data_IF_845203852957
#
_entry.id   IF_845203852957
#
_cell.length_a   1.000
_cell.length_b   1.000
_cell.length_c   1.000
_cell.angle_alpha   90.00
_cell.angle_beta   90.00
_cell.angle_gamma   90.00
#
_symmetry.space_group_name_H-M   'P 1'
#
loop_
_entity.id
_entity.type
_entity.pdbx_description
1 polymer ?
#
# COMPACT_ATOMS: atom_id res chain seq x y z
N UNK A 1 -49.87 23.36 49.00
CA UNK A 1 -49.22 22.85 48.10
C UNK A 1 -49.27 22.52 46.42
N UNK A 2 -50.50 21.64 46.62
CA UNK A 2 -50.82 21.40 44.64
C UNK A 2 -51.21 22.96 43.77
N UNK A 3 -51.69 23.98 44.67
CA UNK A 3 -51.57 25.19 43.89
C UNK A 3 -50.40 26.20 43.65
N UNK A 4 -49.25 25.81 44.37
CA UNK A 4 -48.13 26.05 43.48
C UNK A 4 -47.27 25.55 43.14
N UNK A 5 -47.33 24.24 42.27
CA UNK A 5 -47.34 23.16 41.56
C UNK A 5 -47.73 23.53 40.57
N UNK A 6 -49.19 23.93 40.37
CA UNK A 6 -50.29 24.56 39.20
C UNK A 6 -49.41 25.74 38.75
N UNK A 7 -49.04 27.00 39.81
CA UNK A 7 -48.73 28.19 39.36
C UNK A 7 -47.31 28.10 38.30
N UNK A 8 -46.10 27.51 38.90
CA UNK A 8 -45.15 27.02 37.98
C UNK A 8 -45.20 26.61 37.20
N UNK A 9 -46.24 25.76 36.74
CA UNK A 9 -46.62 25.03 35.43
C UNK A 9 -46.72 25.68 34.37
N UNK A 10 -48.02 26.68 35.17
CA UNK A 10 -48.87 27.87 33.76
C UNK A 10 -47.61 29.13 33.46
N UNK A 11 -46.13 29.33 34.59
CA UNK A 11 -45.33 30.00 34.14
C UNK A 11 -44.56 29.59 33.26
N UNK A 12 -44.11 28.02 33.09
CA UNK A 12 -42.85 27.42 31.71
C UNK A 12 -43.54 26.95 30.80
N UNK A 13 -45.15 27.34 30.78
CA UNK A 13 -45.82 27.34 29.59
C UNK A 13 -45.60 28.82 28.71
N UNK A 14 -45.52 29.90 29.47
CA UNK A 14 -45.92 31.66 28.65
C UNK A 14 -44.49 31.74 28.42
N UNK A 15 -43.31 30.88 28.67
CA UNK A 15 -42.09 31.08 28.39
C UNK A 15 -41.78 30.55 26.80
N UNK A 16 -42.53 31.13 25.60
CA UNK A 16 -42.66 32.08 24.29
C UNK A 16 -41.17 32.42 24.00
N UNK A 17 -40.14 31.51 23.27
CA UNK A 17 -38.86 32.44 23.16
C UNK A 17 -39.63 33.08 21.82
N UNK A 18 -38.69 34.58 22.49
CA UNK A 18 -38.96 35.26 20.55
C UNK A 18 -38.00 34.65 19.78
N UNK A 19 -38.67 34.77 18.67
CA UNK A 19 -38.21 34.49 17.50
C UNK A 19 -37.09 35.31 16.67
N UNK A 20 -35.86 34.79 16.37
CA UNK A 20 -35.08 35.89 15.55
C UNK A 20 -35.15 35.62 13.87
N UNK A 21 -34.77 36.92 13.46
CA UNK A 21 -34.83 37.25 11.84
C UNK A 21 -32.97 37.57 11.48
N UNK A 22 -32.73 37.50 10.45
CA UNK A 22 -32.10 38.18 9.81
C UNK A 22 -32.43 38.79 8.51
N UNK A 23 -32.18 40.20 8.80
CA UNK A 23 -31.99 41.39 7.84
C UNK A 23 -30.52 41.43 7.23
N UNK A 24 -31.02 42.04 5.91
CA UNK A 24 -29.50 42.20 4.66
C UNK A 24 -28.40 40.83 4.87
N UNK A 25 -28.51 39.56 4.84
CA UNK A 25 -27.60 38.69 4.81
C UNK A 25 -26.65 38.77 3.42
N UNK A 26 -25.74 39.03 3.20
CA UNK A 26 -24.80 39.19 2.19
C UNK A 26 -24.05 38.82 2.13
N UNK A 27 -23.09 37.50 1.00
CA UNK A 27 -22.53 37.20 1.03
C UNK A 27 -21.19 37.76 -0.43
N UNK A 28 -20.12 38.04 0.00
CA UNK A 28 -19.76 38.74 -1.50
C UNK A 28 -18.18 37.92 -0.94
N UNK A 29 -17.83 37.62 -2.69
CA UNK A 29 -16.33 36.88 -2.77
C UNK A 29 -15.89 38.07 -3.59
N UNK A 30 -14.64 38.53 -2.86
CA UNK A 30 -13.23 39.43 -3.57
C UNK A 30 -12.29 38.46 -3.54
N UNK A 31 -11.53 38.98 -4.85
CA UNK A 31 -10.18 38.70 -5.63
C UNK A 31 -9.10 39.34 -4.80
N UNK A 32 -8.13 38.88 -4.09
CA UNK A 32 -7.10 39.18 -4.36
C UNK A 32 -6.48 41.10 -4.56
N UNK A 33 -7.04 41.57 -5.48
CA UNK A 33 -7.35 42.78 -6.41
C UNK A 33 -8.39 44.09 -5.69
N UNK A 34 -8.86 43.43 -4.97
CA UNK A 34 -9.98 44.28 -4.46
C UNK A 34 -11.31 43.88 -5.39
N UNK A 35 -11.43 43.13 -6.56
CA UNK A 35 -12.44 42.67 -7.29
C UNK A 35 -13.27 42.14 -6.69
N UNK A 36 -15.11 42.24 -6.82
CA UNK A 36 -15.78 41.82 -6.16
C UNK A 36 -16.22 40.35 -7.68
N UNK A 37 -15.91 39.08 -7.26
CA UNK A 37 -16.43 37.69 -8.20
C UNK A 37 -17.79 37.71 -7.94
N UNK A 38 -18.16 37.61 -6.60
CA UNK A 38 -19.57 37.05 -6.82
C UNK A 38 -20.06 37.89 -5.40
N UNK A 39 -21.50 38.19 -5.38
CA UNK A 39 -22.42 38.65 -4.34
C UNK A 39 -23.55 38.16 -4.32
N UNK A 40 -23.91 37.28 -3.52
CA UNK A 40 -25.35 36.92 -2.83
C UNK A 40 -25.94 37.14 -1.79
N UNK A 41 -27.50 37.47 -2.00
CA UNK A 41 -28.09 37.03 -0.71
C UNK A 41 -28.37 35.90 -0.38
N UNK A 42 -28.04 35.74 1.06
CA UNK A 42 -28.77 34.49 1.50
C UNK A 42 -30.29 34.79 2.05
N UNK A 43 -30.78 33.52 2.78
CA UNK A 43 -32.44 33.88 4.00
C UNK A 43 -31.99 32.51 5.05
N UNK A 44 -32.65 32.66 5.85
CA UNK A 44 -32.94 31.59 6.81
C UNK A 44 -33.74 30.29 6.27
N UNK A 45 -34.21 30.50 5.39
CA UNK A 45 -35.26 29.23 4.93
C UNK A 45 -34.85 28.88 3.06
N UNK A 46 -33.48 29.64 2.53
CA UNK A 46 -33.45 29.43 1.46
C UNK A 46 -31.90 29.53 1.56
N UNK A 47 -31.19 27.80 1.42
CA UNK A 47 -30.14 27.81 0.81
C UNK A 47 -29.44 28.84 -0.30
N UNK A 48 -27.93 28.73 -0.56
CA UNK A 48 -27.30 29.79 -1.63
C UNK A 48 -27.29 28.13 -2.76
N UNK A 49 -27.96 27.97 -3.81
CA UNK A 49 -28.43 26.51 -4.67
C UNK A 49 -26.49 26.54 -5.34
N UNK A 50 -25.90 27.33 -5.83
CA UNK A 50 -24.73 27.11 -6.33
C UNK A 50 -23.32 27.20 -5.36
N UNK A 51 -22.65 26.26 -5.23
CA UNK A 51 -21.28 26.10 -4.43
C UNK A 51 -20.62 27.28 -4.67
N UNK A 52 -19.82 28.16 -3.81
CA UNK A 52 -19.21 29.43 -3.28
C UNK A 52 -17.55 28.49 -3.89
N UNK A 53 -17.33 29.04 -5.06
CA UNK A 53 -15.79 28.92 -5.20
C UNK A 53 -14.91 30.04 -4.62
N UNK A 54 -13.84 29.25 -3.80
CA UNK A 54 -12.46 30.24 -3.53
C UNK A 54 -11.34 30.04 -4.14
N UNK A 55 -10.77 30.80 -4.54
CA UNK A 55 -9.36 30.30 -4.77
C UNK A 55 -7.92 30.82 -3.96
N UNK A 56 -7.04 30.70 -4.10
CA UNK A 56 -5.80 30.24 -3.19
C UNK A 56 -5.70 31.85 -2.27
N UNK A 57 -6.06 32.99 -2.84
CA UNK A 57 -6.02 34.19 -2.83
C UNK A 57 -6.94 35.59 -2.09
N UNK A 58 -8.50 34.67 -2.44
CA UNK A 58 -9.34 35.04 -2.38
C UNK A 58 -10.10 35.56 -1.32
N UNK A 59 -10.71 36.64 -0.39
CA UNK A 59 -11.23 36.88 0.37
C UNK A 59 -12.98 36.62 0.63
N UNK A 60 -13.57 36.02 1.16
CA UNK A 60 -14.95 35.67 1.20
C UNK A 60 -15.29 36.92 2.75
N UNK A 61 -16.19 37.70 2.23
CA UNK A 61 -17.19 38.44 3.36
C UNK A 61 -18.45 37.86 3.87
N UNK A 62 -18.98 37.91 4.42
CA UNK A 62 -20.09 37.75 4.82
C UNK A 62 -20.86 38.80 6.23
N UNK A 63 -21.93 39.30 5.64
CA UNK A 63 -22.78 40.46 6.94
C UNK A 63 -23.89 40.40 6.51
N UNK A 64 -24.51 40.05 7.84
CA UNK A 64 -25.42 39.82 8.49
C UNK A 64 -25.92 40.84 9.66
N UNK A 65 -27.20 40.77 9.38
CA UNK A 65 -28.38 41.73 10.94
C UNK A 65 -29.10 41.01 11.71
N UNK A 66 -28.68 40.42 12.71
CA UNK A 66 -29.80 39.65 13.66
C UNK A 66 -30.62 40.84 14.48
N UNK A 67 -32.09 40.09 14.14
CA UNK A 67 -33.40 41.69 14.70
C UNK A 67 -34.32 40.77 14.97
N UNK A 68 -34.98 40.89 16.44
CA UNK A 68 -35.96 40.93 17.07
C UNK A 68 -36.87 40.48 15.92
N UNK A 69 -38.02 39.48 15.39
CA UNK A 69 -39.02 39.44 14.85
C UNK A 69 -40.10 40.33 15.34
N UNK A 70 -40.01 40.17 16.68
CA UNK A 70 -41.26 40.97 16.93
C UNK A 70 -41.34 42.57 16.98
N UNK A 71 -39.86 43.12 17.44
CA UNK A 71 -39.77 44.40 18.15
C UNK A 71 -39.13 44.86 16.73
N UNK A 72 -38.40 44.32 15.55
CA UNK A 72 -37.49 44.84 14.64
C UNK A 72 -36.17 45.42 15.04
N UNK A 73 -35.97 45.44 16.63
CA UNK A 73 -34.76 45.98 17.37
C UNK A 73 -33.49 44.98 17.03
N UNK A 74 -32.34 45.33 16.75
CA UNK A 74 -30.60 44.69 16.92
C UNK A 74 -30.44 44.07 18.03
N UNK A 75 -30.63 42.83 18.24
CA UNK A 75 -30.11 42.31 19.19
C UNK A 75 -28.90 41.18 18.88
N UNK A 76 -28.07 41.83 20.74
CA UNK A 76 -26.47 41.17 20.08
C UNK A 76 -26.92 39.54 20.67
N UNK A 77 -26.62 38.24 20.08
CA UNK A 77 -26.77 36.94 20.55
C UNK A 77 -25.09 36.92 21.04
N UNK A 78 -25.54 36.12 22.43
CA UNK A 78 -24.36 35.60 23.08
C UNK A 78 -23.01 34.73 22.56
N UNK A 79 -24.00 34.06 21.64
CA UNK A 79 -23.34 33.00 20.69
C UNK A 79 -24.01 32.82 19.08
N UNK A 80 -22.69 33.27 18.18
CA UNK A 80 -22.87 33.27 16.91
C UNK A 80 -21.57 32.52 16.36
N UNK A 81 -21.72 31.93 15.92
CA UNK A 81 -20.39 30.46 15.66
C UNK A 81 -21.08 30.76 13.65
N UNK A 82 -19.83 30.55 13.20
CA UNK A 82 -19.81 30.05 11.45
C UNK A 82 -18.85 28.87 11.86
N UNK A 83 -19.97 27.50 11.53
CA UNK A 83 -19.45 25.68 11.76
C UNK A 83 -19.14 25.69 9.93
N UNK A 84 -18.20 25.09 9.80
CA UNK A 84 -17.56 24.56 8.27
C UNK A 84 -17.62 23.05 8.60
N UNK A 85 -18.15 22.28 7.79
CA UNK A 85 -18.36 21.02 8.14
C UNK A 85 -18.02 20.10 7.06
N UNK A 86 -17.21 19.38 6.82
CA UNK A 86 -16.53 18.40 6.06
C UNK A 86 -17.54 16.51 6.12
N UNK A 87 -18.78 16.84 5.61
CA UNK A 87 -19.25 14.88 5.57
C UNK A 87 -18.82 13.95 4.96
N UNK A 88 -17.25 14.20 4.54
CA UNK A 88 -16.57 12.58 4.27
C UNK A 88 -15.66 12.32 5.02
N UNK A 89 -14.78 13.64 5.94
CA UNK A 89 -14.08 13.22 6.95
C UNK A 89 -14.66 13.77 8.02
N UNK A 90 -15.47 13.97 8.24
CA UNK A 90 -16.41 14.49 9.98
C UNK A 90 -15.72 15.41 10.24
N UNK A 91 -14.41 16.43 9.67
CA UNK A 91 -14.36 17.25 10.31
C UNK A 91 -14.51 18.53 10.58
N UNK A 92 -14.80 19.06 11.48
CA UNK A 92 -15.58 20.75 11.74
C UNK A 92 -14.24 21.63 12.11
N UNK A 93 -15.06 22.51 11.45
CA UNK A 93 -14.30 23.83 12.22
C UNK A 93 -15.24 24.91 12.54
N UNK A 94 -15.04 25.59 13.32
CA UNK A 94 -15.98 26.71 14.27
C UNK A 94 -15.30 27.53 14.49
N UNK A 95 -15.62 28.74 13.80
CA UNK A 95 -14.87 30.49 13.85
C UNK A 95 -16.31 31.36 14.37
N UNK A 96 -16.10 31.89 15.64
CA UNK A 96 -16.78 33.14 16.17
C UNK A 96 -16.86 34.17 15.20
N UNK A 97 -17.87 34.58 15.35
CA UNK A 97 -18.30 35.95 14.58
C UNK A 97 -18.68 37.07 15.59
N UNK A 98 -18.04 38.22 15.18
CA UNK A 98 -18.78 39.51 16.47
C UNK A 98 -19.27 40.12 16.21
N UNK A 99 -21.03 40.16 16.85
CA UNK A 99 -21.79 41.04 16.89
C UNK A 99 -22.26 42.09 17.39
N UNK A 100 -22.10 43.58 17.02
CA UNK A 100 -22.38 44.30 17.59
C UNK A 100 -23.71 44.69 18.28
N UNK A 101 -23.47 45.97 19.36
CA UNK A 101 -25.10 45.97 20.57
C UNK A 101 -25.77 46.57 19.70
N UNK A 102 -25.92 46.62 18.42
CA UNK A 102 -26.90 46.82 17.31
C UNK A 102 -27.41 45.06 16.42
N UNK A 103 -26.75 44.73 16.80
CA UNK A 103 -27.22 43.03 15.88
C UNK A 103 -26.31 43.04 14.56
N UNK A 104 -25.58 43.95 14.66
CA UNK A 104 -24.84 44.00 12.95
C UNK A 104 -23.18 42.85 12.64
N UNK A 105 -23.15 42.25 12.17
CA UNK A 105 -21.82 41.50 12.22
C UNK A 105 -21.26 41.32 10.91
N UNK A 106 -20.14 41.08 11.40
CA UNK A 106 -19.18 41.10 9.60
C UNK A 106 -18.29 39.78 10.14
N UNK A 107 -18.10 39.04 9.18
CA UNK A 107 -17.10 38.04 9.04
C UNK A 107 -16.21 37.95 7.68
N UNK A 108 -14.85 37.68 8.02
CA UNK A 108 -13.70 37.84 6.77
C UNK A 108 -12.77 36.52 7.03
N UNK A 109 -13.30 35.65 5.94
CA UNK A 109 -12.18 34.47 5.95
C UNK A 109 -11.72 35.43 4.43
N UNK A 110 -10.25 35.04 4.85
CA UNK A 110 -8.99 35.36 4.06
C UNK A 110 -7.84 33.93 3.45
N UNK A 111 -7.94 33.51 2.67
CA UNK A 111 -7.39 32.58 1.86
C UNK A 111 -5.88 32.64 2.02
N UNK A 112 -5.10 33.71 1.46
CA UNK A 112 -4.15 34.05 1.64
C UNK A 112 -3.26 33.87 2.82
N UNK A 113 -3.84 33.69 4.49
CA UNK A 113 -3.52 33.21 5.58
C UNK A 113 -5.13 33.10 6.48
N UNK A 114 -5.17 31.53 5.42
CA UNK A 114 -6.25 30.68 6.27
C UNK A 114 -6.36 30.65 8.03
N UNK A 115 -7.05 30.63 8.89
CA UNK A 115 -7.82 30.33 9.65
C UNK A 115 -7.35 28.84 10.38
N UNK A 116 -6.60 28.44 11.56
CA UNK A 116 -6.05 27.27 11.91
C UNK A 116 -7.43 26.38 12.19
N UNK A 117 -8.31 27.56 12.41
CA UNK A 117 -10.00 26.98 12.50
C UNK A 117 -10.33 25.59 11.60
N UNK A 118 -9.86 26.35 10.48
CA UNK A 118 -10.67 25.31 8.76
C UNK A 118 -10.20 23.75 8.96
N UNK A 119 -11.26 22.79 8.56
CA UNK A 119 -10.96 21.75 8.56
C UNK A 119 -10.13 21.30 7.13
N UNK A 120 -9.25 20.62 6.59
CA UNK A 120 -8.31 20.61 5.47
C UNK A 120 -9.22 20.02 5.06
N UNK A 121 -8.87 20.34 3.46
CA UNK A 121 -9.36 19.80 1.94
C UNK A 121 -8.89 19.77 1.45
N UNK A 122 -8.24 18.23 1.35
CA UNK A 122 -6.75 17.72 0.65
C UNK A 122 -7.93 17.61 -0.77
N UNK A 123 -8.85 16.93 -1.03
CA UNK A 123 -9.49 16.33 -1.89
C UNK A 123 -9.98 17.48 -2.90
N UNK A 124 -10.26 18.81 -2.32
CA UNK A 124 -10.92 19.96 -2.43
C UNK A 124 -12.86 19.32 -2.67
N UNK A 125 -12.93 18.67 -1.39
CA UNK A 125 -14.68 18.08 -1.44
C UNK A 125 -15.04 19.82 -0.89
N UNK A 126 -16.48 19.81 -1.02
CA UNK A 126 -17.21 20.96 -0.65
C UNK A 126 -17.50 21.10 1.09
N UNK A 127 -17.21 22.13 1.55
CA UNK A 127 -17.33 22.15 3.05
C UNK A 127 -18.34 23.06 2.96
N UNK A 128 -19.60 22.04 4.21
CA UNK A 128 -21.71 22.55 4.40
C UNK A 128 -20.69 23.92 5.43
N UNK A 129 -21.17 24.75 5.27
CA UNK A 129 -20.96 26.30 5.95
C UNK A 129 -22.21 26.55 7.04
N UNK A 130 -22.58 26.38 7.96
CA UNK A 130 -23.98 26.47 8.32
C UNK A 130 -23.48 28.03 9.51
N UNK A 131 -24.72 28.45 9.91
CA UNK A 131 -24.98 29.58 11.01
C UNK A 131 -25.08 29.25 11.89
N UNK A 132 -24.41 29.03 13.30
CA UNK A 132 -25.59 28.87 14.10
C UNK A 132 -25.37 29.99 15.63
N UNK A 133 -26.48 30.20 16.19
CA UNK A 133 -27.12 31.65 16.81
C UNK A 133 -27.55 30.94 18.19
N UNK A 134 -26.71 31.70 19.24
CA UNK A 134 -27.47 31.04 20.57
C UNK A 134 -27.96 32.18 21.13
N UNK A 135 -28.90 32.43 22.10
CA UNK A 135 -29.25 33.09 22.89
C UNK A 135 -30.16 32.88 24.54
N UNK A 136 -30.27 33.02 25.20
CA UNK A 136 -31.43 32.30 26.70
C UNK A 136 -32.70 32.88 26.32
N UNK A 137 -32.95 34.12 25.18
CA UNK A 137 -33.95 34.90 25.26
C UNK A 137 -34.85 34.22 23.99
N UNK A 138 -34.32 33.77 23.49
CA UNK A 138 -34.63 33.20 21.75
C UNK A 138 -34.18 32.13 21.36
N UNK A 139 -35.26 31.56 20.32
CA UNK A 139 -35.09 30.13 19.72
C UNK A 139 -33.56 30.17 19.38
N UNK A 140 -32.85 29.04 19.60
CA UNK A 140 -31.55 28.81 18.68
C UNK A 140 -31.77 28.31 17.43
N UNK A 141 -30.85 29.10 16.53
CA UNK A 141 -31.09 29.13 14.64
C UNK A 141 -29.84 28.23 14.75
N UNK A 142 -29.75 27.21 13.82
CA UNK A 142 -28.86 26.42 13.34
C UNK A 142 -29.58 26.11 11.78
N UNK A 143 -28.62 26.53 10.58
CA UNK A 143 -29.11 26.66 9.34
C UNK A 143 -27.90 26.54 8.55
N UNK A 144 -28.01 25.27 7.44
CA UNK A 144 -26.86 25.54 6.35
C UNK A 144 -27.50 26.64 5.62
N UNK A 145 -26.08 27.52 5.24
CA UNK A 145 -26.38 28.31 4.36
C UNK A 145 -26.01 28.49 2.69
N UNK A 146 -24.70 27.73 2.74
CA UNK A 146 -24.27 27.26 1.53
C UNK A 146 -23.07 26.45 1.17
N UNK A 147 -22.46 25.62 0.80
CA UNK A 147 -21.24 24.65 -0.27
C UNK A 147 -20.31 25.56 -0.50
N UNK A 148 -19.23 25.55 0.24
CA UNK A 148 -17.78 25.91 0.39
C UNK A 148 -16.90 25.30 -0.57
N UNK A 149 -16.11 25.57 -1.55
CA UNK A 149 -15.39 24.71 -2.11
C UNK A 149 -14.01 25.36 -1.91
N UNK A 150 -13.51 25.43 -1.43
CA UNK A 150 -11.84 25.73 -1.33
C UNK A 150 -10.72 24.74 -2.05
N UNK A 151 -9.66 25.43 -1.96
CA UNK A 151 -8.15 25.16 -2.59
C UNK A 151 -7.86 24.31 -1.89
N UNK A 152 -7.19 23.45 -3.08
CA UNK A 152 -6.71 21.63 -2.07
C UNK A 152 -5.64 22.19 -0.72
N UNK A 153 -5.74 21.85 0.04
CA UNK A 153 -4.52 22.10 1.64
C UNK A 153 -3.88 20.77 1.63
N UNK A 154 -2.84 20.96 2.18
CA UNK A 154 -2.42 19.59 3.03
C UNK A 154 -3.23 18.82 4.06
N UNK A 155 -3.31 17.45 3.71
CA UNK A 155 -4.05 16.60 4.68
C UNK A 155 -3.61 17.32 6.09
N UNK A 156 -4.80 16.65 7.23
CA UNK A 156 -4.43 16.82 8.37
C UNK A 156 -3.15 16.08 9.06
N UNK A 157 -2.19 16.42 10.15
CA UNK A 157 -1.11 16.16 10.31
C UNK A 157 -1.74 15.19 11.11
N UNK A 158 -1.30 13.64 10.57
CA UNK A 158 -1.64 12.29 11.29
C UNK A 158 -0.82 12.38 12.80
N UNK A 159 -1.97 11.49 13.39
CA UNK A 159 -1.26 11.65 14.92
C UNK A 159 -0.56 10.41 15.15
N UNK A 160 0.78 10.59 15.66
CA UNK A 160 1.98 9.21 15.15
C UNK A 160 0.97 8.25 16.36
N UNK A 161 0.46 8.44 17.33
CA UNK A 161 -0.43 7.32 17.86
C UNK A 161 -1.58 6.10 17.25
N UNK A 162 -2.11 6.90 15.82
CA UNK A 162 -2.83 6.62 15.49
C UNK A 162 -2.76 4.86 14.63
N UNK A 163 -1.53 4.59 14.31
CA UNK A 163 -1.11 3.26 13.74
C UNK A 163 -0.91 2.49 14.98
N UNK A 164 -1.21 3.01 16.39
CA UNK A 164 -1.51 2.14 17.79
C UNK A 164 -2.33 1.58 17.79
N UNK A 165 -3.74 2.11 17.42
CA UNK A 165 -5.19 1.68 17.81
C UNK A 165 -5.99 0.99 16.10
N UNK A 166 -5.30 0.49 14.97
CA UNK A 166 -5.44 -0.11 13.87
C UNK A 166 -4.85 -1.35 13.60
N UNK A 167 -5.59 -2.12 13.05
CA UNK A 167 -4.22 -3.17 12.59
C UNK A 167 -3.62 -3.05 11.72
N UNK A 168 -2.65 -3.41 11.76
CA UNK A 168 -1.48 -3.49 11.07
C UNK A 168 -1.72 -4.37 9.59
N UNK A 169 -1.18 -4.07 8.98
CA UNK A 169 -1.53 -4.35 7.16
C UNK A 169 -0.31 -6.13 7.54
N UNK A 170 -0.81 -6.85 7.29
CA UNK A 170 -0.16 -7.91 7.11
C UNK A 170 1.77 -8.35 6.41
N UNK A 171 2.22 -8.93 6.92
CA UNK A 171 3.59 -8.62 6.18
C UNK A 171 3.75 -9.94 5.81
N UNK A 172 4.18 -9.91 4.39
CA UNK A 172 3.89 -11.07 3.58
C UNK A 172 5.83 -11.24 3.29
N UNK A 173 6.69 -12.53 3.63
CA UNK A 173 7.62 -12.64 2.95
C UNK A 173 8.12 -13.19 1.64
N UNK A 174 8.60 -12.40 0.91
CA UNK A 174 9.08 -12.40 -0.41
C UNK A 174 10.18 -13.56 -0.44
N UNK A 175 10.27 -14.80 -0.83
CA UNK A 175 11.08 -15.94 -1.18
C UNK A 175 11.86 -15.29 -2.40
N UNK A 176 12.92 -15.91 -3.10
CA UNK A 176 13.80 -15.39 -4.15
C UNK A 176 13.67 -16.03 -5.50
N UNK A 177 13.30 -15.72 -6.21
CA UNK A 177 12.83 -15.97 -7.58
C UNK A 177 14.05 -17.31 -7.76
N UNK A 178 13.39 -18.03 -8.47
CA UNK A 178 14.24 -19.57 -8.98
C UNK A 178 14.64 -18.88 -10.37
N UNK A 179 16.32 -19.73 -10.22
CA UNK A 179 17.33 -19.45 -10.96
C UNK A 179 16.55 -19.94 -12.50
N UNK A 180 16.64 -18.77 -13.34
CA UNK A 180 15.81 -19.25 -14.97
C UNK A 180 17.32 -20.56 -15.62
N UNK A 181 16.98 -21.49 -16.19
CA UNK A 181 17.53 -22.94 -16.43
C UNK A 181 17.70 -22.36 -18.17
N UNK A 182 18.47 -22.89 -18.90
CA UNK A 182 18.41 -22.83 -19.87
C UNK A 182 17.34 -23.84 -20.99
N UNK A 183 17.07 -23.47 -21.84
CA UNK A 183 16.03 -23.89 -23.00
C UNK A 183 16.52 -25.69 -23.44
N UNK A 184 16.21 -26.96 -23.02
CA UNK A 184 16.46 -28.11 -23.07
C UNK A 184 16.76 -28.61 -24.42
N UNK A 185 16.15 -27.79 -25.60
CA UNK A 185 17.08 -28.73 -26.87
C UNK A 185 18.30 -27.75 -27.40
N UNK A 186 18.88 -26.49 -26.83
CA UNK A 186 19.78 -26.23 -26.64
C UNK A 186 21.08 -26.67 -25.77
N UNK A 187 20.51 -27.46 -24.32
CA UNK A 187 20.97 -28.75 -23.61
C UNK A 187 21.50 -29.75 -24.35
N UNK A 188 20.71 -30.55 -25.36
CA UNK A 188 20.77 -31.94 -26.11
C UNK A 188 21.86 -31.25 -27.04
N UNK A 189 21.82 -30.45 -28.15
CA UNK A 189 22.61 -29.97 -28.91
C UNK A 189 24.18 -29.70 -28.68
N UNK A 190 24.35 -29.36 -27.40
CA UNK A 190 25.54 -29.26 -26.35
C UNK A 190 26.08 -30.61 -26.15
N UNK A 191 24.92 -31.57 -25.92
CA UNK A 191 25.56 -33.21 -25.48
C UNK A 191 25.99 -33.71 -26.52
N UNK A 192 25.30 -33.50 -28.06
CA UNK A 192 26.12 -34.11 -29.11
C UNK A 192 27.31 -33.68 -29.51
N UNK A 193 27.84 -32.47 -29.30
CA UNK A 193 28.94 -31.98 -29.45
C UNK A 193 29.65 -32.56 -28.51
N UNK A 194 29.90 -32.55 -27.58
CA UNK A 194 30.63 -33.51 -26.33
C UNK A 194 30.91 -34.96 -26.68
N UNK A 195 29.50 -35.38 -27.09
CA UNK A 195 29.98 -36.81 -27.12
C UNK A 195 30.75 -37.11 -29.16
N UNK A 196 30.47 -36.17 -29.95
CA UNK A 196 30.98 -36.37 -31.04
C UNK A 196 32.19 -36.77 -31.11
N UNK A 197 33.45 -36.15 -30.72
CA UNK A 197 34.39 -36.85 -30.65
C UNK A 197 35.15 -38.16 -29.86
N UNK A 198 34.27 -38.81 -29.30
CA UNK A 198 33.97 -40.03 -28.57
C UNK A 198 33.78 -41.03 -29.60
N UNK A 199 32.88 -40.44 -30.50
CA UNK A 199 32.15 -41.22 -31.86
C UNK A 199 33.43 -41.51 -32.85
N UNK A 200 33.88 -40.07 -33.09
CA UNK A 200 34.74 -40.06 -34.11
C UNK A 200 35.85 -41.32 -33.78
N UNK A 201 36.45 -41.06 -32.06
CA UNK A 201 37.60 -41.76 -31.99
C UNK A 201 37.29 -43.03 -32.16
N UNK A 202 35.84 -43.94 -31.95
CA UNK A 202 35.93 -45.25 -31.98
C UNK A 202 35.14 -45.60 -33.33
N UNK A 203 35.26 -44.85 -34.22
CA UNK A 203 34.91 -44.85 -35.42
C UNK A 203 36.27 -45.25 -36.36
N UNK A 204 37.47 -44.61 -35.84
CA UNK A 204 38.67 -44.80 -36.48
C UNK A 204 39.20 -45.74 -35.86
N UNK A 205 38.93 -45.81 -34.20
CA UNK A 205 40.05 -47.34 -33.69
C UNK A 205 38.94 -48.60 -34.45
N UNK A 206 37.56 -48.56 -35.08
CA UNK A 206 37.11 -49.72 -35.65
C UNK A 206 38.09 -49.98 -36.96
N UNK A 207 38.85 -48.80 -37.49
CA UNK A 207 39.25 -49.36 -38.73
C UNK A 207 40.57 -49.47 -38.49
N UNK A 208 41.77 -48.84 -38.18
CA UNK A 208 43.02 -49.14 -37.65
C UNK A 208 43.89 -50.13 -36.35
N UNK A 209 43.15 -50.33 -35.20
CA UNK A 209 43.60 -51.10 -34.67
C UNK A 209 42.99 -52.73 -34.78
N UNK A 210 44.26 -53.23 -35.15
CA UNK A 210 44.09 -54.88 -34.76
C UNK A 210 43.26 -55.60 -33.38
N UNK A 211 42.19 -56.25 -33.67
CA UNK A 211 41.25 -56.76 -32.95
C UNK A 211 42.33 -57.54 -31.81
N UNK A 212 41.41 -57.65 -30.76
CA UNK A 212 41.92 -58.01 -29.48
C UNK A 212 41.78 -59.53 -29.33
N UNK A 213 42.71 -60.18 -29.81
CA UNK A 213 42.25 -62.12 -29.92
C UNK A 213 42.64 -62.85 -28.51
N UNK A 214 42.88 -62.04 -27.71
CA UNK A 214 42.88 -62.86 -26.45
C UNK A 214 42.30 -62.61 -24.96
N UNK A 215 41.51 -61.43 -25.35
CA UNK A 215 40.34 -60.94 -24.82
C UNK A 215 39.26 -61.69 -23.47
N UNK A 216 39.22 -62.87 -24.23
CA UNK A 216 38.52 -63.83 -23.58
C UNK A 216 39.37 -64.93 -23.00
N UNK A 217 40.93 -64.96 -23.27
CA UNK A 217 41.79 -65.90 -22.23
C UNK A 217 41.47 -65.77 -20.45
N UNK A 218 41.50 -66.57 -19.78
CA UNK A 218 41.37 -67.39 -18.65
C UNK A 218 42.43 -66.35 -17.83
N UNK A 219 43.30 -66.13 -18.08
CA UNK A 219 44.14 -65.11 -17.56
C UNK A 219 44.12 -64.37 -17.79
N UNK A 220 42.93 -63.43 -18.64
CA UNK A 220 43.08 -61.39 -19.52
C UNK A 220 41.70 -61.21 -18.91
N UNK A 221 40.43 -62.11 -19.32
CA UNK A 221 39.34 -61.47 -18.91
C UNK A 221 39.30 -61.55 -17.76
N UNK A 222 39.33 -61.84 -16.10
CA UNK A 222 39.25 -61.95 -14.99
C UNK A 222 39.34 -60.23 -14.86
N UNK A 223 40.74 -59.69 -14.85
CA UNK A 223 41.28 -58.53 -15.00
C UNK A 223 40.69 -57.26 -15.68
N UNK A 224 40.30 -57.57 -16.77
CA UNK A 224 39.46 -56.31 -18.19
C UNK A 224 38.28 -56.16 -17.37
N UNK A 225 37.48 -58.06 -16.72
CA UNK A 225 36.24 -57.46 -16.28
C UNK A 225 36.18 -57.04 -14.88
N UNK A 226 37.66 -57.28 -13.93
CA UNK A 226 37.88 -56.44 -12.50
C UNK A 226 37.67 -55.11 -12.81
N UNK A 227 38.71 -53.76 -14.12
CA UNK A 227 38.36 -52.74 -14.28
C UNK A 227 36.94 -52.51 -14.52
N UNK A 228 36.30 -52.97 -15.60
CA UNK A 228 35.23 -52.76 -15.74
C UNK A 228 34.13 -52.62 -14.35
N UNK A 229 34.46 -53.48 -13.75
CA UNK A 229 33.41 -53.32 -12.41
C UNK A 229 34.33 -51.63 -11.79
N UNK A 230 35.15 -51.76 -11.56
CA UNK A 230 35.82 -50.22 -10.96
C UNK A 230 34.68 -49.21 -11.98
N UNK A 231 35.04 -49.25 -13.02
CA UNK A 231 34.09 -47.91 -13.47
C UNK A 231 32.42 -48.16 -13.54
N UNK A 232 32.36 -49.42 -13.28
CA UNK A 232 30.71 -49.78 -12.68
C UNK A 232 30.42 -48.59 -11.14
N UNK A 233 31.45 -49.21 -10.73
CA UNK A 233 31.44 -48.75 -9.00
C UNK A 233 31.79 -47.25 -9.00
N UNK A 234 32.79 -46.71 -9.77
CA UNK A 234 32.32 -45.33 -9.78
C UNK A 234 31.33 -44.67 -10.67
N UNK A 235 30.55 -45.04 -11.64
CA UNK A 235 29.20 -44.31 -11.83
C UNK A 235 28.23 -45.13 -11.06
N UNK A 236 27.77 -46.14 -10.02
CA UNK A 236 27.01 -46.09 -9.31
C UNK A 236 27.40 -44.92 -7.72
N UNK A 237 28.82 -44.84 -7.75
CA UNK A 237 28.87 -43.41 -7.11
C UNK A 237 28.26 -42.38 -7.05
N UNK A 238 28.39 -41.84 -8.69
CA UNK A 238 27.61 -40.62 -9.24
C UNK A 238 26.39 -41.16 -8.96
N UNK A 239 25.57 -41.86 -9.02
CA UNK A 239 24.20 -42.14 -9.24
C UNK A 239 23.76 -42.21 -7.66
N UNK A 240 24.56 -42.66 -6.43
CA UNK A 240 23.26 -43.01 -5.56
C UNK A 240 24.37 -43.57 -4.05
N UNK A 241 25.82 -44.13 -4.48
CA UNK A 241 26.69 -44.49 -3.14
C UNK A 241 27.15 -43.30 -2.29
N UNK A 242 27.27 -43.74 -1.18
CA UNK A 242 28.15 -43.11 -0.05
C UNK A 242 29.80 -43.07 -0.30
N UNK A 243 30.45 -41.97 0.10
CA UNK A 243 31.74 -42.08 -0.27
C UNK A 243 32.32 -43.76 0.76
N UNK A 244 31.81 -43.55 1.84
CA UNK A 244 32.29 -45.12 2.41
C UNK A 244 32.18 -46.31 2.31
N UNK A 245 31.30 -46.66 1.72
CA UNK A 245 30.42 -47.78 0.42
C UNK A 245 31.43 -47.63 -0.54
N UNK A 246 31.89 -46.74 -1.42
CA UNK A 246 32.88 -46.93 -2.35
C UNK A 246 33.92 -46.97 -1.81
N UNK A 247 34.18 -46.61 -0.78
CA UNK A 247 35.64 -46.95 -0.67
C UNK A 247 36.10 -48.61 -0.25
N UNK A 248 34.51 -49.01 0.72
CA UNK A 248 34.40 -50.37 0.91
C UNK A 248 34.58 -51.44 0.20
N UNK A 249 33.93 -51.46 -1.31
CA UNK A 249 33.44 -51.92 -2.43
C UNK A 249 34.77 -52.07 -3.07
N UNK A 250 35.22 -50.91 -3.48
CA UNK A 250 36.67 -50.21 -4.05
C UNK A 250 37.90 -51.22 -3.00
N UNK A 251 38.04 -51.34 -1.81
CA UNK A 251 38.82 -51.87 -1.34
C UNK A 251 38.72 -53.72 -1.18
N UNK A 252 37.23 -54.14 -1.28
CA UNK A 252 37.42 -55.75 -1.66
C UNK A 252 37.31 -55.92 -3.08
N UNK A 253 36.76 -55.47 -3.88
CA UNK A 253 36.96 -55.39 -5.41
C UNK A 253 39.07 -55.23 -5.57
N UNK A 254 39.80 -54.37 -5.37
CA UNK A 254 41.25 -54.35 -4.83
C UNK A 254 41.58 -55.47 -5.14
N UNK A 255 41.44 -56.29 -4.01
CA UNK A 255 42.47 -57.65 -3.72
C UNK A 255 41.99 -58.60 -4.98
N UNK A 256 40.54 -59.46 -5.72
CA UNK A 256 40.81 -60.02 -6.68
C UNK A 256 41.39 -59.40 -8.53
N UNK A 257 41.71 -58.11 -7.86
CA UNK A 257 42.00 -57.05 -8.95
C UNK A 257 43.28 -56.73 -9.58
N UNK A 258 44.05 -56.95 -8.09
CA UNK A 258 45.47 -57.47 -7.72
C UNK A 258 45.90 -58.84 -8.25
N UNK A 259 45.14 -59.86 -7.81
CA UNK A 259 45.42 -61.16 -8.35
C UNK A 259 45.45 -61.26 -9.84
N UNK A 260 44.16 -60.95 -10.19
CA UNK A 260 44.19 -61.15 -11.93
C UNK A 260 45.07 -60.19 -12.66
N UNK A 261 45.24 -58.95 -12.33
CA UNK A 261 46.17 -58.56 -12.98
C UNK A 261 47.55 -58.53 -12.92
N UNK A 262 48.42 -59.57 -11.91
CA UNK A 262 49.34 -60.09 -11.78
C UNK A 262 49.47 -61.43 -12.72
N UNK A 263 48.25 -62.15 -12.75
CA UNK A 263 48.43 -63.59 -13.85
C UNK A 263 48.31 -63.07 -15.37
N UNK A 264 47.33 -62.01 -15.45
CA UNK A 264 46.94 -61.31 -16.70
C UNK A 264 48.20 -60.71 -17.13
N UNK A 265 48.96 -59.84 -16.50
CA UNK A 265 50.22 -59.31 -17.10
C UNK A 265 51.40 -60.57 -17.44
N UNK A 266 51.45 -61.01 -16.46
CA UNK A 266 52.80 -62.31 -16.37
C UNK A 266 52.11 -63.17 -17.81
N UNK A 267 51.00 -63.41 -18.01
CA UNK A 267 50.30 -64.31 -19.27
C UNK A 267 51.19 -63.74 -20.47
N UNK A 268 50.84 -62.05 -19.83
CA UNK A 268 51.11 -61.08 -21.66
C UNK A 268 52.59 -61.29 -21.40
N UNK A 269 53.37 -60.89 -20.60
CA UNK A 269 54.98 -61.32 -20.42
C UNK A 269 55.70 -62.37 -21.03
N UNK A 270 55.19 -63.63 -20.22
CA UNK A 270 55.97 -64.70 -20.63
C UNK A 270 55.62 -65.12 -22.54
N UNK A 271 54.70 -65.01 -23.02
CA UNK A 271 54.08 -65.05 -24.30
C UNK A 271 55.34 -63.98 -25.04
N UNK A 272 55.63 -62.84 -24.65
CA UNK A 272 56.59 -61.73 -25.19
C UNK A 272 57.69 -62.12 -25.11
N UNK A 273 58.33 -62.78 -24.20
CA UNK A 273 59.39 -63.51 -24.31
C UNK A 273 59.72 -65.45 -24.54
N UNK A 274 58.59 -65.37 -25.60
CA UNK A 274 58.39 -66.44 -26.16
C UNK A 274 58.36 -67.71 -25.10
N UNK A 275 58.65 -67.64 -23.68
CA UNK A 275 58.32 -68.99 -22.73
C UNK A 275 57.17 -69.65 -22.94
N UNK A 276 56.72 -70.75 -23.51
CA UNK A 276 55.35 -71.80 -23.08
C UNK A 276 55.11 -71.84 -22.39
#
# INVERSE_FOLDING_TARGET
MLAALLSTLVLALSAQAATLKLQSPKLVVTDSMGTQLRSDSFSLSKQVAEAVELGAKDILKMTFQVLDQETGNGVQPHQTFLRFYDEKTNEEGIQPVRVTPGGKAKFELNLSKPPLSLPPTPNGDPLKVSLIIGTSQYDPISVELFDLVLPKSQPAPENPLESTFHVLPEIHHTFRADNKMPPQPISFAFIGIVLAPWAILLSLWSQVVPKPSRLFSPSILPFVASLGAFEGLLFWYWVDLKLGQVLLYGFMLSLPTFFAGKTALASIGSQRLGRK
#
